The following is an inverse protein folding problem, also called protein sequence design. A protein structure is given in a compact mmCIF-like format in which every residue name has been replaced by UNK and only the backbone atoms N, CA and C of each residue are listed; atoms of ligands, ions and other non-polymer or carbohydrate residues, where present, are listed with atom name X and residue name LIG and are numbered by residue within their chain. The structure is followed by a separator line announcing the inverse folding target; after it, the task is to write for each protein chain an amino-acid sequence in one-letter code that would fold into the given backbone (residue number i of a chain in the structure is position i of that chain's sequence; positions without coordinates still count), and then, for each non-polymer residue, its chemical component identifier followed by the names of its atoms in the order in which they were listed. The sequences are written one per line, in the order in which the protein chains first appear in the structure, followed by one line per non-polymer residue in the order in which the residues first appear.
data_IF_084247078126
#
_entry.id   IF_084247078126
#
_cell.length_a   1.000
_cell.length_b   1.000
_cell.length_c   1.000
_cell.angle_alpha   90.00
_cell.angle_beta   90.00
_cell.angle_gamma   90.00
#
_symmetry.space_group_name_H-M   'P 1'
#
loop_
_entity.id
_entity.type
_entity.pdbx_description
1 polymer ?
#
# COMPACT_ATOMS: atom_id res chain seq x y z
N UNK A 1 14.45 15.03 -4.02
CA UNK A 1 13.37 14.56 -3.33
C UNK A 1 12.73 12.88 -3.58
N UNK A 2 11.82 12.77 -2.82
CA UNK A 2 11.03 11.89 -2.84
C UNK A 2 9.92 11.72 -4.42
N UNK A 3 10.03 10.96 -5.11
CA UNK A 3 8.62 10.44 -5.90
C UNK A 3 7.40 10.17 -5.11
N UNK A 4 6.83 10.62 -5.94
CA UNK A 4 5.27 10.67 -5.37
C UNK A 4 4.24 9.94 -6.56
N UNK A 5 5.02 9.32 -7.91
CA UNK A 5 4.74 8.86 -9.11
C UNK A 5 4.79 7.88 -9.32
N UNK A 6 3.90 7.03 -8.47
CA UNK A 6 3.28 6.06 -8.78
C UNK A 6 1.98 5.03 -9.44
N UNK A 7 2.29 4.17 -10.11
CA UNK A 7 0.69 3.45 -10.10
C UNK A 7 0.41 2.33 -9.22
N UNK A 8 -0.95 1.88 -9.34
CA UNK A 8 -1.71 0.99 -8.10
C UNK A 8 -0.96 -0.14 -8.28
N UNK A 9 -0.98 -0.71 -9.33
CA UNK A 9 -0.08 -1.89 -10.00
C UNK A 9 1.59 -2.00 -9.09
N UNK A 10 2.14 -0.82 -9.15
CA UNK A 10 3.51 -0.65 -8.53
C UNK A 10 3.58 -0.75 -7.05
N UNK A 11 2.13 0.07 -6.63
CA UNK A 11 2.60 -0.18 -4.88
C UNK A 11 1.90 -1.02 -4.15
N UNK A 12 0.85 -2.17 -5.31
CA UNK A 12 0.44 -3.11 -4.86
C UNK A 12 1.77 -3.83 -4.80
N UNK A 13 2.67 -4.49 -5.76
CA UNK A 13 3.89 -5.10 -5.73
C UNK A 13 4.46 -5.20 -5.55
N UNK A 14 5.01 -3.43 -4.40
CA UNK A 14 5.59 -4.17 -3.35
C UNK A 14 4.90 -4.07 -1.66
N UNK A 15 3.58 -4.16 -2.00
CA UNK A 15 3.11 -4.20 -0.86
C UNK A 15 2.81 -5.88 -0.44
N UNK A 16 2.22 -6.59 -1.23
CA UNK A 16 2.29 -8.08 -1.46
C UNK A 16 3.93 -8.55 -1.02
N UNK A 17 4.90 -8.20 -2.31
CA UNK A 17 6.25 -8.89 -2.31
C UNK A 17 6.99 -8.42 -1.02
N UNK A 18 7.37 -7.34 -0.68
CA UNK A 18 8.01 -6.65 0.16
C UNK A 18 6.93 -6.52 1.63
N UNK A 19 6.03 -6.49 1.38
CA UNK A 19 4.90 -5.43 3.09
C UNK A 19 4.40 -6.64 3.68
N UNK A 20 4.15 -8.03 3.11
CA UNK A 20 3.79 -8.92 3.36
C UNK A 20 2.20 -8.86 3.63
N UNK A 21 1.36 -8.22 2.46
CA UNK A 21 0.32 -8.05 2.23
C UNK A 21 -0.61 -8.96 1.75
N UNK A 22 -1.27 -9.82 1.51
CA UNK A 22 -1.93 -10.72 0.95
C UNK A 22 -3.29 -9.78 0.17
N UNK A 23 -3.20 -10.39 -1.59
CA UNK A 23 -4.37 -9.70 -2.17
C UNK A 23 -5.51 -11.01 -2.01
N UNK A 24 -6.63 -10.00 -1.61
CA UNK A 24 -7.24 -10.74 -1.00
C UNK A 24 -8.76 -10.77 -2.48
N UNK A 25 -8.70 -9.57 -3.04
CA UNK A 25 -9.67 -9.57 -4.04
C UNK A 25 -9.32 -8.23 -5.52
N UNK A 26 -10.12 -8.31 -6.38
CA UNK A 26 -10.57 -6.96 -7.00
C UNK A 26 -11.93 -6.96 -7.03
N UNK A 27 -12.15 -5.69 -7.16
CA UNK A 27 -13.59 -4.90 -6.90
C UNK A 27 -13.77 -3.49 -7.81
N UNK A 28 -14.26 -3.93 -9.00
CA UNK A 28 -13.97 -2.78 -10.00
C UNK A 28 -12.64 -2.12 -10.35
N UNK A 29 -12.88 -0.68 -9.78
CA UNK A 29 -11.31 -0.50 -9.93
C UNK A 29 -10.80 -0.03 -8.72
N UNK A 30 -10.45 -1.17 -7.73
CA UNK A 30 -9.72 -1.27 -6.69
C UNK A 30 -9.34 -2.55 -6.24
N UNK A 31 -8.43 -2.68 -6.20
CA UNK A 31 -7.25 -4.13 -5.24
C UNK A 31 -7.63 -3.96 -3.99
N UNK A 32 -7.90 -4.69 -3.01
CA UNK A 32 -8.16 -5.27 -1.58
C UNK A 32 -7.30 -5.76 -1.25
N UNK A 33 -5.98 -5.31 -0.22
CA UNK A 33 -5.33 -6.12 0.38
C UNK A 33 -5.43 -5.69 1.89
N UNK A 34 -4.74 -7.15 2.27
CA UNK A 34 -5.06 -7.26 3.61
C UNK A 34 -3.76 -7.72 4.29
N UNK A 35 -3.02 -7.16 5.69
CA UNK A 35 -2.10 -7.71 6.31
C UNK A 35 -2.58 -8.03 7.70
N UNK A 36 -2.57 -9.49 7.98
CA UNK A 36 -2.85 -10.35 8.96
C UNK A 36 -1.35 -10.14 9.79
N UNK A 37 -1.51 -9.40 10.99
CA UNK A 37 -0.21 -9.68 12.06
C UNK A 37 -0.61 -11.03 12.49
N UNK A 38 1.19 -11.18 12.88
CA UNK A 38 1.38 -12.61 13.82
C UNK A 38 0.56 -12.57 15.10
N UNK A 39 0.50 -13.71 15.98
CA UNK A 39 -0.15 -13.91 17.13
C UNK A 39 0.16 -12.92 17.83
N UNK A 40 1.67 -12.75 17.85
CA UNK A 40 2.64 -12.09 19.10
C UNK A 40 2.17 -10.58 18.64
N UNK A 41 1.58 -9.91 18.01
CA UNK A 41 1.43 -8.61 17.44
C UNK A 41 0.12 -8.26 17.80
N UNK A 42 -0.10 -7.37 19.01
CA UNK A 42 -1.38 -6.57 19.63
C UNK A 42 -1.30 -5.29 18.87
N UNK A 43 -2.03 -5.83 17.61
CA UNK A 43 -2.49 -5.03 16.42
C UNK A 43 -3.99 -5.19 15.71
N UNK A 44 -4.89 -4.90 15.30
CA UNK A 44 -5.51 -5.34 14.47
C UNK A 44 -4.85 -5.44 12.86
N UNK A 45 -5.75 -6.49 11.98
CA UNK A 45 -5.86 -6.83 10.95
C UNK A 45 -5.73 -4.99 9.94
N UNK A 46 -4.64 -5.00 9.55
CA UNK A 46 -5.24 -3.87 7.97
C UNK A 46 -5.74 -4.26 6.53
N UNK A 47 -6.43 -3.22 6.28
CA UNK A 47 -6.48 -3.30 4.80
C UNK A 47 -6.58 -1.96 4.14
N UNK A 48 -6.18 -2.25 2.77
CA UNK A 48 -6.05 -1.72 2.31
C UNK A 48 -6.41 -1.61 0.95
N UNK A 49 -7.07 -0.10 0.04
CA UNK A 49 -7.37 0.11 -0.90
C UNK A 49 -6.95 0.61 -1.95
N UNK A 50 -6.47 -0.26 -2.69
CA UNK A 50 -5.33 0.50 -3.91
C UNK A 50 -6.29 0.80 -5.07
N UNK A 51 -6.39 2.01 -5.72
CA UNK A 51 -6.99 2.02 -7.30
C UNK A 51 -5.85 1.52 -8.56
N UNK A 52 -6.62 0.53 -9.48
CA UNK A 52 -5.88 0.47 -10.61
C UNK A 52 -6.15 1.51 -11.36
N UNK A 53 -5.03 2.21 -11.11
CA UNK A 53 -4.29 3.30 -12.36
C UNK A 53 -2.87 3.93 -12.54
N UNK A 54 -2.59 3.92 -13.82
CA UNK A 54 -0.85 4.04 -14.00
C UNK A 54 -0.77 5.23 -13.03
N UNK A 55 -1.22 6.37 -12.39
CA UNK A 55 -0.87 7.19 -11.64
C UNK A 55 -1.89 7.37 -10.62
N UNK A 56 -1.23 7.31 -9.57
CA UNK A 56 -1.67 7.62 -8.08
C UNK A 56 -1.87 9.20 -7.48
N UNK A 57 -2.67 9.85 -7.48
CA UNK A 57 -3.04 11.20 -6.78
C UNK A 57 -2.49 11.25 -5.39
N UNK A 58 -1.76 12.33 -5.33
CA UNK A 58 -0.85 12.14 -3.48
C UNK A 58 -2.09 12.05 -2.76
N UNK A 59 -3.32 12.81 -2.95
CA UNK A 59 -4.25 12.70 -1.59
C UNK A 59 -4.78 11.07 -1.43
N UNK A 60 -4.91 10.18 -2.29
CA UNK A 60 -5.15 8.80 -2.59
C UNK A 60 -4.20 7.96 -1.72
N UNK A 61 -2.41 8.54 -2.46
CA UNK A 61 -1.49 7.32 -2.01
C UNK A 61 -0.67 7.83 -0.22
N UNK A 62 -1.38 8.85 0.00
CA UNK A 62 -1.82 9.45 1.53
C UNK A 62 -2.58 8.34 2.22
N UNK A 63 -3.83 8.42 1.84
CA UNK A 63 -4.46 7.46 2.28
C UNK A 63 -4.10 5.82 1.81
N UNK A 64 -3.80 5.56 1.17
CA UNK A 64 -3.04 4.16 1.21
C UNK A 64 -1.82 3.67 1.96
N UNK A 65 -1.29 4.83 2.42
CA UNK A 65 0.06 4.95 3.25
C UNK A 65 -0.75 4.89 5.10
N UNK A 66 -1.42 5.39 5.29
CA UNK A 66 -2.14 5.26 6.39
C UNK A 66 -3.17 4.37 7.07
N UNK A 67 -3.69 3.27 5.47
CA UNK A 67 -3.84 2.38 5.56
C UNK A 67 -3.08 1.28 5.60
N UNK A 68 -1.96 0.98 5.09
CA UNK A 68 -0.72 0.58 5.18
C UNK A 68 -0.42 0.36 6.80
N UNK A 69 -0.27 1.77 7.45
CA UNK A 69 -0.32 1.93 9.08
C UNK A 69 1.20 2.27 8.82
N UNK A 70 1.46 3.57 7.63
CA UNK A 70 2.65 4.52 8.16
C UNK A 70 2.57 5.27 8.45
N UNK A 71 3.44 5.69 8.95
CA UNK A 71 3.77 7.02 10.14
C UNK A 71 4.18 8.08 9.55
N UNK A 72 5.29 7.76 8.45
CA UNK A 72 5.54 9.08 7.98
C UNK A 72 5.72 8.77 6.42
N UNK A 73 4.51 9.26 5.62
CA UNK A 73 4.17 9.08 4.29
C UNK A 73 5.58 9.20 3.27
N UNK A 74 6.70 10.06 3.40
CA UNK A 74 7.93 10.36 2.87
C UNK A 74 8.45 8.97 2.92
N UNK A 75 9.07 8.69 4.08
CA UNK A 75 9.43 7.06 4.55
C UNK A 75 8.57 5.90 3.50
N UNK A 76 7.20 6.27 3.63
CA UNK A 76 6.30 4.69 2.78
C UNK A 76 7.15 5.29 0.99
N UNK A 77 6.94 6.80 0.80
CA UNK A 77 7.31 6.51 -0.28
C UNK A 77 8.19 6.32 -1.21
N UNK A 78 9.29 6.52 0.07
CA UNK A 78 10.90 6.41 -0.31
C UNK A 78 11.23 4.62 -0.43
N UNK A 79 10.44 4.24 0.33
CA UNK A 79 10.22 2.81 0.77
C UNK A 79 9.48 1.75 -0.45
N UNK A 80 8.69 2.43 -1.23
CA UNK A 80 7.70 2.31 -2.15
C UNK A 80 8.71 2.06 -3.61
N UNK A 81 9.38 3.28 -3.56
CA UNK A 81 10.44 3.72 -5.07
C UNK A 81 11.59 2.71 -4.78
N UNK A 82 12.23 2.36 -3.90
CA UNK A 82 13.31 1.49 -3.64
C UNK A 82 13.16 0.51 -3.61
N UNK A 83 11.73 -0.34 -3.90
CA UNK A 83 11.24 -1.80 -4.13
C UNK A 83 10.22 -2.03 -4.84
N UNK A 84 9.74 -0.97 -6.00
CA UNK A 84 9.23 -1.13 -7.33
C UNK A 84 9.66 -1.81 -8.27
#
# INVERSE_FOLDING_TARGET
MVTRDFSGDGIVAVLVNVGGFDWIRTTGSHMILKWMPPEDHDTDPRTVSVPRKDRIRIGTLRNIAEQAGAEDFDAFCRWIDRNR
#
